data_IF_071337994117
#
_entry.id   IF_071337994117
#
_cell.length_a   1.000
_cell.length_b   1.000
_cell.length_c   1.000
_cell.angle_alpha   90.00
_cell.angle_beta   90.00
_cell.angle_gamma   90.00
#
_symmetry.space_group_name_H-M   'P 1'
#
loop_
_entity.id
_entity.type
_entity.pdbx_description
1 polymer ?
#
# COMPACT_ATOMS: atom_id res chain seq x y z
N UNK A 1 11.35 -16.08 5.30
CA UNK A 1 10.42 -15.50 6.39
C UNK A 1 10.22 -13.92 4.87
N UNK A 2 8.72 -14.86 4.83
CA UNK A 2 8.37 -14.02 3.29
C UNK A 2 8.17 -12.45 3.65
N UNK A 3 8.93 -11.74 3.73
CA UNK A 3 8.94 -10.57 3.85
C UNK A 3 7.86 -9.70 3.20
N UNK A 4 6.30 -9.61 3.44
CA UNK A 4 5.32 -8.70 2.95
C UNK A 4 5.50 -7.13 3.03
N UNK A 5 5.10 -6.62 2.13
CA UNK A 5 4.48 -5.28 2.20
C UNK A 5 3.24 -5.08 1.60
N UNK A 6 2.54 -3.53 2.53
CA UNK A 6 1.41 -3.31 2.90
C UNK A 6 1.00 -2.10 1.63
N UNK A 7 -0.16 -2.18 1.61
CA UNK A 7 -0.69 -0.96 0.87
C UNK A 7 -2.24 -0.59 1.68
N UNK A 8 -2.30 0.56 2.16
CA UNK A 8 -3.19 0.98 2.95
C UNK A 8 -4.01 1.58 1.75
N UNK A 9 -5.59 1.24 1.66
CA UNK A 9 -6.47 1.78 0.40
C UNK A 9 -7.93 2.47 1.34
N UNK A 10 -8.52 3.27 0.67
CA UNK A 10 -10.04 3.81 0.96
C UNK A 10 -10.89 2.37 0.67
N UNK A 11 -11.82 2.18 1.23
CA UNK A 11 -12.42 1.22 0.96
C UNK A 11 -13.05 1.19 -0.63
N UNK A 12 -13.63 2.59 -1.05
CA UNK A 12 -13.53 2.60 -2.39
C UNK A 12 -12.59 2.02 -3.14
N UNK A 13 -11.43 2.68 -3.05
CA UNK A 13 -10.18 2.38 -3.80
C UNK A 13 -10.04 0.62 -4.03
N UNK A 14 -10.19 0.14 -2.34
CA UNK A 14 -10.22 -1.73 -2.83
C UNK A 14 -11.40 -2.24 -3.63
N UNK A 15 -12.41 -1.21 -3.65
CA UNK A 15 -13.63 -1.99 -4.65
C UNK A 15 -13.32 -2.14 -6.01
N UNK A 16 -13.00 -0.65 -6.05
CA UNK A 16 -12.81 -0.55 -7.77
C UNK A 16 -11.62 -1.29 -8.30
N UNK A 17 -10.32 -1.85 -6.94
CA UNK A 17 -9.56 -2.68 -7.30
C UNK A 17 -9.72 -3.62 -7.60
N UNK A 18 -10.62 -4.62 -6.67
CA UNK A 18 -11.22 -5.55 -7.13
C UNK A 18 -11.63 -5.93 -8.17
N UNK A 19 -12.68 -4.93 -8.54
CA UNK A 19 -13.15 -5.03 -10.16
C UNK A 19 -12.55 -4.82 -11.40
N UNK A 20 -11.38 -3.99 -11.18
CA UNK A 20 -10.70 -3.82 -12.39
C UNK A 20 -9.43 -4.57 -12.68
N UNK A 21 -9.02 -6.01 -11.10
CA UNK A 21 -7.76 -6.74 -11.23
C UNK A 21 -6.69 -5.80 -10.90
N UNK A 22 -6.35 -5.12 -11.40
CA UNK A 22 -4.90 -3.82 -11.08
C UNK A 22 -4.95 -2.68 -10.86
N UNK A 23 -4.34 -1.98 -10.13
CA UNK A 23 -4.36 -0.70 -9.47
C UNK A 23 -3.30 -0.15 -9.17
N UNK A 24 -4.02 0.32 -10.69
CA UNK A 24 -3.00 1.68 -11.39
C UNK A 24 -2.05 3.18 -10.32
N UNK A 25 -2.23 2.84 -9.28
CA UNK A 25 -2.00 4.14 -7.67
C UNK A 25 -2.93 4.28 -7.80
N UNK A 26 -2.79 5.53 -6.42
CA UNK A 26 -3.56 6.42 -5.86
C UNK A 26 -3.57 7.78 -6.67
N UNK A 27 -3.77 9.10 -6.03
CA UNK A 27 -3.49 10.40 -6.69
C UNK A 27 -2.24 10.77 -6.74
N UNK A 28 -1.61 10.12 -4.88
CA UNK A 28 -0.46 10.30 -4.53
C UNK A 28 0.71 9.45 -5.48
N UNK A 29 0.84 8.26 -5.70
CA UNK A 29 1.16 7.39 -6.20
C UNK A 29 1.15 7.79 -7.90
N UNK A 30 -0.03 7.86 -8.10
CA UNK A 30 0.43 8.50 -9.95
C UNK A 30 1.62 9.67 -10.05
N UNK A 31 1.18 10.68 -9.42
CA UNK A 31 1.66 11.92 -9.31
C UNK A 31 3.39 11.53 -8.82
N UNK A 32 3.83 10.87 -8.44
CA UNK A 32 5.46 9.96 -7.96
C UNK A 32 5.93 9.30 -8.41
N UNK A 33 4.99 8.68 -9.26
CA UNK A 33 5.00 7.85 -10.51
C UNK A 33 5.73 6.22 -10.34
N UNK A 34 4.63 6.12 -8.85
CA UNK A 34 4.75 4.55 -7.70
C UNK A 34 4.06 4.45 -7.35
N UNK A 35 3.77 2.82 -7.29
CA UNK A 35 2.78 2.42 -5.83
C UNK A 35 4.06 2.65 -4.46
N UNK A 36 3.17 3.29 -3.65
CA UNK A 36 4.05 3.34 -2.21
C UNK A 36 3.21 2.50 -1.48
N UNK A 37 4.24 1.66 -0.73
CA UNK A 37 3.92 0.58 -0.24
C UNK A 37 4.33 0.84 1.26
N UNK A 38 4.11 -0.06 2.16
CA UNK A 38 4.95 0.30 3.40
C UNK A 38 5.27 -1.47 4.02
N UNK A 39 6.38 -1.38 4.97
CA UNK A 39 6.83 -2.66 6.05
C UNK A 39 5.19 -2.40 7.18
N UNK A 40 5.59 -3.56 7.91
CA UNK A 40 4.42 -3.67 8.37
C UNK A 40 4.57 -3.04 10.04
N UNK A 41 5.75 -2.72 10.35
CA UNK A 41 5.68 -1.16 11.69
C UNK A 41 6.08 -0.06 11.35
N UNK A 42 5.53 0.53 9.82
CA UNK A 42 4.92 1.33 8.95
C UNK A 42 3.59 2.11 9.11
N UNK A 43 2.70 0.82 8.83
CA UNK A 43 1.57 0.87 8.41
C UNK A 43 0.40 2.09 9.53
N UNK A 44 0.85 2.10 10.84
CA UNK A 44 -0.06 2.59 11.54
C UNK A 44 0.18 4.64 11.15
N UNK A 45 1.80 4.84 10.89
CA UNK A 45 1.68 6.10 11.06
C UNK A 45 1.47 6.21 9.56
N UNK A 46 1.45 5.57 8.49
CA UNK A 46 0.50 5.79 7.35
C UNK A 46 -0.55 6.28 7.80
N UNK A 47 -1.55 5.52 8.22
CA UNK A 47 -2.63 5.64 8.28
C UNK A 47 -3.03 7.36 9.48
N UNK A 48 -2.17 6.95 10.31
CA UNK A 48 -2.51 8.26 11.12
C UNK A 48 -2.11 10.20 10.38
N UNK A 49 -0.80 9.31 9.49
CA UNK A 49 -0.47 10.75 8.53
C UNK A 49 -1.81 11.14 7.32
N UNK A 50 -2.23 9.89 6.46
CA UNK A 50 -2.52 10.75 5.61
C UNK A 50 -4.07 9.64 5.39
N UNK A 51 -4.78 9.06 6.06
CA UNK A 51 -6.22 8.89 6.05
C UNK A 51 -6.66 9.07 7.84
N UNK A 52 -6.38 10.29 8.05
CA UNK A 52 -6.61 10.30 9.63
C UNK A 52 -8.51 10.92 9.33
N UNK A 53 -8.90 10.96 8.42
CA UNK A 53 -10.29 11.73 7.95
C UNK A 53 -11.02 10.77 7.53
N UNK A 54 -10.59 9.41 7.13
CA UNK A 54 -11.35 8.05 6.77
C UNK A 54 -11.92 7.18 7.96
N UNK A 55 -12.93 6.85 8.48
CA UNK A 55 -13.52 6.31 9.55
C UNK A 55 -13.15 5.00 9.44
N UNK A 56 -12.55 4.00 7.96
CA UNK A 56 -11.96 2.58 7.87
C UNK A 56 -11.39 3.13 6.88
N UNK A 57 -10.40 1.83 6.56
CA UNK A 57 -9.50 1.94 5.60
C UNK A 57 -9.38 0.28 5.33
N UNK A 58 -9.17 0.02 4.28
CA UNK A 58 -9.00 -1.78 3.76
C UNK A 58 -6.83 -1.39 4.06
N UNK A 59 -6.21 -2.54 4.59
CA UNK A 59 -4.92 -3.00 4.27
C UNK A 59 -4.77 -4.33 3.82
N UNK A 60 -4.20 -4.01 2.78
CA UNK A 60 -3.22 -5.11 1.98
C UNK A 60 -2.43 -5.81 2.79
N UNK A 61 -2.30 -6.83 1.95
CA UNK A 61 -0.75 -7.88 2.82
C UNK A 61 -0.35 -8.17 1.19
N UNK A 62 0.92 -7.84 0.59
CA UNK A 62 1.53 -8.43 -0.27
C UNK A 62 2.46 -9.07 -0.57
N UNK A 63 2.48 -10.23 -1.47
CA UNK A 63 3.65 -10.80 -1.53
C UNK A 63 4.13 -10.39 -2.83
N UNK A 64 5.43 -10.08 -2.94
CA UNK A 64 6.23 -9.10 -4.13
C UNK A 64 7.35 -10.10 -3.80
N UNK A 65 7.78 -11.44 -3.40
CA UNK A 65 9.28 -11.74 -3.15
C UNK A 65 9.90 -12.02 -4.66
N UNK A 66 10.79 -11.66 -5.35
CA UNK A 66 11.81 -11.48 -6.24
C UNK A 66 11.03 -10.64 -7.37
N UNK A 67 10.51 -9.67 -7.24
CA UNK A 67 10.06 -8.59 -7.81
C UNK A 67 10.80 -7.92 -8.20
N UNK A 68 11.28 -7.68 -9.02
CA UNK A 68 12.49 -6.49 -10.00
C UNK A 68 12.23 -5.13 -9.91
N UNK A 69 11.13 -4.63 -10.23
CA UNK A 69 10.18 -3.44 -10.15
C UNK A 69 9.93 -2.91 -8.29
N UNK A 70 10.43 -3.89 -7.43
CA UNK A 70 10.06 -3.15 -6.16
C UNK A 70 11.46 -2.63 -5.77
N UNK A 71 11.60 -1.46 -5.47
CA UNK A 71 12.92 -0.91 -4.69
C UNK A 71 12.35 -0.29 -3.30
N UNK A 72 13.12 -0.47 -2.26
CA UNK A 72 13.58 0.01 -0.87
C UNK A 72 14.01 1.21 -1.08
N UNK A 73 13.48 2.19 -0.90
CA UNK A 73 14.22 3.70 -1.02
C UNK A 73 14.00 4.76 0.32
N UNK A 74 14.94 5.54 0.83
CA UNK A 74 15.22 6.15 1.69
C UNK A 74 14.10 7.07 1.97
N UNK A 75 12.84 7.26 2.61
CA UNK A 75 12.38 9.10 2.86
C UNK A 75 12.97 9.68 3.26
N UNK A 76 12.70 10.97 3.76
CA UNK A 76 13.04 12.45 3.57
C UNK A 76 13.59 12.22 5.63
N UNK A 77 12.94 10.99 6.01
CA UNK A 77 13.08 11.08 7.47
C UNK A 77 14.30 9.88 7.78
N UNK A 78 14.89 9.34 7.09
CA UNK A 78 15.92 8.30 6.87
C UNK A 78 15.42 7.00 6.91
N UNK A 79 14.00 6.81 6.95
CA UNK A 79 13.39 5.17 7.18
C UNK A 79 13.09 4.48 5.73
N UNK A 80 13.99 3.69 5.01
CA UNK A 80 13.28 2.82 3.68
C UNK A 80 11.75 2.25 3.75
N UNK A 81 10.65 2.69 2.28
CA UNK A 81 10.03 2.15 2.04
C UNK A 81 9.78 2.06 0.92
N UNK A 82 9.28 0.91 0.96
CA UNK A 82 9.31 -0.35 -0.84
C UNK A 82 7.86 0.73 -1.32
N UNK A 83 8.57 0.95 -2.81
CA UNK A 83 8.09 1.17 -4.06
C UNK A 83 8.09 0.56 -5.32
N UNK A 84 6.56 0.41 -5.56
CA UNK A 84 6.53 -0.63 -6.96
C UNK A 84 6.28 -0.09 -8.31
N UNK A 85 7.35 0.00 -8.59
CA UNK A 85 7.32 0.63 -10.46
C UNK A 85 6.52 0.16 -11.55
N UNK A 86 5.70 -0.04 -11.05
CA UNK A 86 4.23 -0.89 -11.76
C UNK A 86 2.97 -0.83 -10.83
N UNK A 87 1.68 -1.49 -11.99
CA UNK A 87 0.40 -1.66 -11.57
C UNK A 87 0.60 -2.71 -10.46
N UNK A 88 0.22 -2.61 -9.36
CA UNK A 88 -0.19 -3.61 -8.68
C UNK A 88 -1.11 -4.68 -8.81
N UNK A 89 -1.12 -5.76 -9.16
CA UNK A 89 -2.10 -6.83 -9.70
C UNK A 89 -2.54 -7.58 -8.24
N UNK A 90 -4.05 -7.98 -8.57
CA UNK A 90 -5.09 -8.43 -7.58
C UNK A 90 -4.60 -10.04 -6.82
N UNK A 91 -3.79 -10.56 -7.89
CA UNK A 91 -3.32 -11.94 -7.55
C UNK A 91 -2.27 -12.06 -6.73
N UNK A 92 -1.02 -10.47 -6.42
CA UNK A 92 -0.39 -10.25 -5.71
C UNK A 92 -0.74 -9.80 -3.83
N UNK A 93 -1.96 -9.74 -4.06
CA UNK A 93 -2.52 -9.56 -2.54
C UNK A 93 -2.98 -10.56 -1.74
N UNK A 94 -2.50 -11.38 -0.72
CA UNK A 94 -2.56 -12.34 0.14
C UNK A 94 -3.23 -12.44 0.77
N UNK A 95 -3.63 -10.96 1.57
CA UNK A 95 -4.46 -10.75 2.58
C UNK A 95 -5.18 -9.57 2.46
N UNK A 96 -5.96 -9.15 2.81
CA UNK A 96 -6.77 -8.17 3.17
C UNK A 96 -7.85 -7.58 4.41
N UNK A 97 -7.42 -6.99 5.54
CA UNK A 97 -8.33 -6.72 6.49
C UNK A 97 -8.86 -5.46 6.57
N UNK A 98 -10.13 -5.20 6.94
CA UNK A 98 -10.44 -3.62 7.56
C UNK A 98 -10.06 -3.19 8.78
N UNK A 99 -9.19 -2.07 8.83
CA UNK A 99 -8.68 -1.09 10.10
C UNK A 99 -9.56 0.14 10.50
N UNK A 100 -9.82 -0.32 11.77
CA UNK A 100 -10.96 1.44 12.24
C UNK A 100 -9.89 2.37 12.28
N UNK A 101 -10.19 3.70 11.74
CA UNK A 101 -9.21 4.70 12.36
C UNK A 101 -10.24 5.21 13.18
N UNK A 102 -8.87 4.95 14.56
CA UNK A 102 -9.44 5.56 15.92
C UNK A 102 -9.14 6.77 16.08
N UNK A 103 -9.65 8.29 16.44
CA UNK A 103 -9.48 9.32 16.14
C UNK A 103 -8.98 9.68 18.00
#
# INVERSE_FOLDING_TARGET
MDEYVYKVLTMRQWEQFQDDGEFAGSPHDKRDGFIHLSARHQVAGVIERYFADQPQVTLLEIDLEGEKLLRWEASSKGEEYPHLYRALRIDEVVDSETVHVHH
#
